data_IF_571354764587
#
_entry.id   IF_571354764587
#
_cell.length_a   1.000
_cell.length_b   1.000
_cell.length_c   1.000
_cell.angle_alpha   90.00
_cell.angle_beta   90.00
_cell.angle_gamma   90.00
#
_symmetry.space_group_name_H-M   'P 1'
#
loop_
_entity.id
_entity.type
_entity.pdbx_description
1 polymer ?
#
# COMPACT_ATOMS: atom_id res chain seq x y z
N UNK A 1 -1.76 14.88 -12.28
CA UNK A 1 -1.94 13.57 -11.49
C UNK A 1 -3.62 14.02 -11.10
N UNK A 2 -4.23 15.28 -10.49
CA UNK A 2 -5.37 16.34 -9.95
C UNK A 2 -6.54 15.42 -10.97
N UNK A 3 -6.29 15.41 -12.18
CA UNK A 3 -7.45 15.13 -13.35
C UNK A 3 -7.29 13.35 -12.90
N UNK A 4 -6.38 12.66 -13.02
CA UNK A 4 -6.18 11.23 -12.84
C UNK A 4 -6.99 11.21 -11.41
N UNK A 5 -6.69 11.45 -10.49
CA UNK A 5 -7.54 11.21 -9.36
C UNK A 5 -8.92 11.02 -9.59
N UNK A 6 -9.42 12.37 -10.12
CA UNK A 6 -10.75 12.73 -10.50
C UNK A 6 -11.38 11.42 -11.68
N UNK A 7 -10.77 11.39 -11.87
CA UNK A 7 -11.17 10.33 -13.21
C UNK A 7 -11.63 8.86 -11.98
N UNK A 8 -10.88 8.45 -11.32
CA UNK A 8 -10.70 7.11 -10.90
C UNK A 8 -11.66 6.79 -9.19
N UNK A 9 -12.03 8.30 -9.09
CA UNK A 9 -12.78 8.30 -7.59
C UNK A 9 -14.25 9.19 -7.52
N UNK A 10 -15.11 8.50 -7.20
CA UNK A 10 -16.31 9.33 -6.98
C UNK A 10 -16.18 10.66 -5.77
N UNK A 11 -15.12 10.67 -5.16
CA UNK A 11 -15.07 12.30 -4.31
C UNK A 11 -13.84 13.18 -4.70
N UNK A 12 -13.67 14.31 -4.82
CA UNK A 12 -12.72 14.91 -5.66
C UNK A 12 -11.64 15.02 -4.27
N UNK A 13 -10.28 14.72 -5.15
CA UNK A 13 -9.30 14.77 -4.32
C UNK A 13 -8.84 16.65 -3.95
N UNK A 14 -8.34 16.04 -2.48
CA UNK A 14 -8.28 17.60 -2.12
C UNK A 14 -6.66 17.95 -2.23
N UNK A 15 -6.23 19.31 -2.13
CA UNK A 15 -4.94 19.27 -2.78
C UNK A 15 -3.31 18.88 -2.30
N UNK A 16 -4.12 18.67 -1.14
CA UNK A 16 -2.61 17.85 -0.41
C UNK A 16 -2.30 16.39 -0.22
N UNK A 17 -3.60 15.75 -0.77
CA UNK A 17 -3.83 14.55 -1.57
C UNK A 17 -3.25 14.40 -2.93
N UNK A 18 -3.65 15.30 -3.77
CA UNK A 18 -2.94 15.54 -5.06
C UNK A 18 -1.52 16.04 -5.15
N UNK A 19 -0.89 16.65 -4.00
CA UNK A 19 0.48 17.03 -3.76
C UNK A 19 1.29 15.70 -3.63
N UNK A 20 0.75 15.09 -2.52
CA UNK A 20 1.37 13.72 -2.07
C UNK A 20 1.27 12.61 -3.21
N UNK A 21 0.53 12.48 -3.61
CA UNK A 21 0.43 11.19 -4.90
C UNK A 21 1.75 11.89 -5.99
N UNK A 22 1.71 13.13 -6.38
CA UNK A 22 2.54 13.54 -7.31
C UNK A 22 4.00 13.14 -6.86
N UNK A 23 4.38 13.52 -5.53
CA UNK A 23 5.49 13.48 -5.22
C UNK A 23 5.75 12.20 -5.13
N UNK A 24 4.94 11.29 -4.76
CA UNK A 24 5.39 9.43 -4.53
C UNK A 24 5.56 9.11 -5.90
N UNK A 25 4.91 9.66 -7.14
CA UNK A 25 4.78 9.20 -8.31
C UNK A 25 6.44 10.11 -8.83
N UNK A 26 6.94 10.60 -8.75
CA UNK A 26 8.44 11.45 -8.86
C UNK A 26 9.45 10.27 -8.57
N UNK A 27 9.05 9.42 -7.29
CA UNK A 27 10.08 8.77 -6.76
C UNK A 27 9.84 7.78 -6.59
N UNK A 28 10.86 6.60 -7.33
CA UNK A 28 10.52 5.10 -6.37
C UNK A 28 10.78 4.55 -5.10
N UNK A 29 11.08 5.65 -3.93
CA UNK A 29 10.76 5.00 -2.96
C UNK A 29 10.50 6.49 -1.78
N UNK A 30 9.25 6.58 -1.29
CA UNK A 30 9.06 7.90 -0.70
C UNK A 30 8.27 7.73 0.98
N UNK A 31 8.71 7.94 1.64
CA UNK A 31 7.53 7.95 3.30
C UNK A 31 6.45 9.16 2.54
N UNK A 32 5.77 9.04 2.70
CA UNK A 32 4.43 10.05 3.21
C UNK A 32 3.63 10.09 4.13
N UNK A 33 3.86 11.37 4.68
CA UNK A 33 3.44 11.64 6.19
C UNK A 33 1.51 12.53 5.81
N UNK A 34 1.02 11.62 6.32
CA UNK A 34 -1.06 12.34 6.30
C UNK A 34 -1.42 12.19 7.43
N UNK A 35 -1.86 13.60 7.46
CA UNK A 35 -2.76 13.67 9.19
C UNK A 35 -3.92 13.05 9.59
N UNK A 36 -4.51 12.63 8.78
CA UNK A 36 -5.66 11.74 8.93
C UNK A 36 -5.75 10.75 8.19
N UNK A 37 -6.28 9.64 8.74
CA UNK A 37 -7.11 8.11 8.06
C UNK A 37 -7.27 8.49 6.61
N UNK A 38 -8.95 9.10 6.47
CA UNK A 38 -9.18 9.33 5.46
C UNK A 38 -8.80 9.75 4.07
N UNK A 39 -7.96 10.84 4.08
CA UNK A 39 -7.48 11.22 3.42
C UNK A 39 -5.60 10.22 2.69
N UNK A 40 -5.56 9.55 3.77
CA UNK A 40 -4.42 8.73 3.57
C UNK A 40 -4.70 7.53 2.32
N UNK A 41 -6.30 6.86 2.85
CA UNK A 41 -6.64 6.20 2.01
C UNK A 41 -6.73 6.11 0.85
N UNK A 42 -7.50 8.08 0.04
CA UNK A 42 -7.76 8.56 -1.13
C UNK A 42 -6.29 8.06 -1.77
N UNK A 43 -4.98 8.83 -0.83
CA UNK A 43 -3.51 8.62 -1.53
C UNK A 43 -3.59 7.35 -1.79
N UNK A 44 -3.35 6.47 -1.26
CA UNK A 44 -3.30 4.26 -1.43
C UNK A 44 -3.87 4.46 -2.56
N UNK A 45 -5.14 4.60 -2.41
CA UNK A 45 -6.12 4.68 -3.99
C UNK A 45 -5.47 4.64 -5.15
N UNK A 46 -5.08 5.77 -4.94
CA UNK A 46 -4.57 6.51 -6.47
C UNK A 46 -3.73 5.81 -6.86
N UNK A 47 -2.20 5.98 -5.66
CA UNK A 47 -1.19 5.03 -6.26
C UNK A 47 -1.69 3.44 -6.53
N UNK A 48 -2.67 2.71 -5.93
CA UNK A 48 -2.92 1.59 -5.98
C UNK A 48 -3.23 1.17 -7.66
N UNK A 49 -3.93 2.14 -7.98
CA UNK A 49 -5.02 2.02 -9.56
C UNK A 49 -3.89 2.90 -10.99
N UNK A 50 -2.87 3.35 -10.27
CA UNK A 50 -1.79 3.93 -11.11
C UNK A 50 -0.77 2.79 -11.13
N UNK A 51 -0.40 2.13 -10.53
CA UNK A 51 0.70 1.31 -10.92
C UNK A 51 -0.21 -0.62 -11.46
N UNK A 52 -1.27 -0.33 -10.87
CA UNK A 52 -2.51 -1.55 -11.74
C UNK A 52 -2.72 -1.41 -13.39
N UNK A 53 -2.88 0.16 -13.77
CA UNK A 53 -2.81 0.54 -14.71
C UNK A 53 -1.47 0.45 -15.71
N UNK A 54 -0.47 0.12 -15.09
CA UNK A 54 0.75 -0.33 -15.80
C UNK A 54 1.18 -1.16 -15.68
N UNK A 55 0.50 -2.08 -15.28
CA UNK A 55 0.78 -3.72 -15.46
C UNK A 55 0.97 -4.19 -14.29
N UNK A 56 1.54 -3.26 -13.33
CA UNK A 56 2.13 -3.63 -11.79
C UNK A 56 1.59 -4.71 -11.01
N UNK A 57 1.89 -5.34 -10.17
CA UNK A 57 1.61 -6.39 -9.01
C UNK A 57 1.83 -5.41 -7.45
N UNK A 58 1.15 -5.44 -6.77
CA UNK A 58 1.19 -4.02 -5.86
C UNK A 58 0.75 -5.27 -4.42
N UNK A 59 1.87 -5.03 -3.31
CA UNK A 59 1.60 -5.61 -2.24
C UNK A 59 1.40 -4.43 -1.13
N UNK A 60 0.24 -4.53 -0.75
CA UNK A 60 0.03 -3.31 0.53
C UNK A 60 -0.55 -3.72 1.60
N UNK A 61 0.45 -3.39 2.75
CA UNK A 61 0.64 -4.35 3.93
C UNK A 61 -0.09 -3.06 5.06
N UNK A 62 -0.65 -3.56 5.86
CA UNK A 62 -1.16 -2.70 6.86
C UNK A 62 -0.93 -3.66 8.34
N UNK A 63 -1.30 -2.62 9.59
CA UNK A 63 -1.40 -3.22 10.80
C UNK A 63 -2.21 -3.84 11.14
N UNK A 64 -3.17 -4.33 10.63
CA UNK A 64 -4.56 -4.90 11.30
C UNK A 64 -5.22 -5.57 10.77
N UNK A 65 -6.27 -6.48 10.79
CA UNK A 65 -7.02 -7.25 9.87
C UNK A 65 -8.27 -6.35 9.81
N UNK A 66 -8.30 -5.32 11.01
CA UNK A 66 -9.89 -4.25 10.24
C UNK A 66 -9.39 -3.55 9.55
N UNK A 67 -7.72 -3.56 9.69
CA UNK A 67 -7.88 -2.21 8.42
C UNK A 67 -7.60 -2.69 6.88
N UNK A 68 -7.13 -4.22 6.93
CA UNK A 68 -7.45 -5.02 5.17
C UNK A 68 -8.96 -4.85 4.89
N UNK A 69 -9.43 -4.93 6.26
CA UNK A 69 -11.39 -5.18 5.40
C UNK A 69 -11.46 -3.87 5.21
N UNK A 70 -11.17 -2.76 5.70
CA UNK A 70 -11.53 -1.46 5.58
C UNK A 70 -10.79 -0.55 4.60
N UNK A 71 -9.54 -0.85 4.64
CA UNK A 71 -9.31 -0.63 2.91
C UNK A 71 -9.77 -1.13 1.61
N UNK A 72 -10.43 -2.42 1.86
CA UNK A 72 -10.85 -3.29 0.60
C UNK A 72 -11.94 -2.58 -0.14
N UNK A 73 -12.94 -1.92 1.52
CA UNK A 73 -14.26 -1.23 1.59
C UNK A 73 -14.05 0.18 0.96
N UNK A 74 -12.84 0.54 1.12
CA UNK A 74 -12.84 2.23 1.16
C UNK A 74 -12.18 2.09 -0.77
N UNK A 75 -12.02 1.04 -1.14
CA UNK A 75 -11.71 1.45 -2.67
C UNK A 75 -12.77 0.71 -3.30
N UNK A 76 -14.04 0.47 -3.21
CA UNK A 76 -15.35 -0.03 -3.26
C UNK A 76 -16.03 1.58 -3.23
N UNK A 77 -15.85 1.71 -2.40
CA UNK A 77 -16.79 2.81 -2.18
C UNK A 77 -15.94 4.38 -2.62
N UNK A 78 -14.63 3.79 -3.11
CA UNK A 78 -14.48 5.23 -4.31
C UNK A 78 -14.55 4.79 -5.60
N UNK A 79 -15.47 3.58 -5.50
CA UNK A 79 -15.94 3.52 -6.88
C UNK A 79 -14.77 2.62 -7.90
N UNK A 80 -14.15 1.56 -7.29
CA UNK A 80 -13.39 0.36 -8.11
C UNK A 80 -13.78 -0.81 -7.59
N UNK A 81 -13.80 -2.09 -8.71
CA UNK A 81 -14.18 -3.23 -8.02
C UNK A 81 -13.33 -4.19 -7.62
N UNK A 82 -12.96 -3.82 -6.13
CA UNK A 82 -12.27 -4.59 -5.07
C UNK A 82 -12.06 -5.88 -5.49
N UNK A 83 -13.38 -6.71 -5.66
CA UNK A 83 -13.75 -8.33 -5.60
C UNK A 83 -13.32 -8.44 -6.85
N UNK A 84 -12.77 -8.33 -7.90
CA UNK A 84 -12.34 -8.69 -9.17
C UNK A 84 -10.63 -8.31 -9.06
N UNK A 85 -10.10 -6.97 -8.18
CA UNK A 85 -9.08 -6.56 -8.78
C UNK A 85 -8.03 -7.10 -6.91
N UNK A 86 -8.67 -7.12 -5.97
CA UNK A 86 -8.04 -7.36 -4.37
C UNK A 86 -7.84 -8.71 -4.10
N UNK A 87 -7.38 -9.30 -3.54
CA UNK A 87 -7.33 -10.15 -2.59
C UNK A 87 -6.69 -9.68 -1.14
N UNK A 88 -7.31 -10.43 -0.62
CA UNK A 88 -7.33 -9.58 1.21
C UNK A 88 -6.40 -11.27 1.85
N UNK A 89 -5.42 -10.90 2.27
CA UNK A 89 -4.85 -11.99 3.31
C UNK A 89 -4.54 -11.70 4.75
N UNK A 90 -5.43 -12.68 5.55
CA UNK A 90 -4.91 -12.40 6.71
C UNK A 90 -5.51 -14.03 7.49
N UNK A 91 -5.19 -13.88 9.07
CA UNK A 91 -5.42 -15.22 9.48
C UNK A 91 -6.65 -15.76 8.97
N UNK A 92 -6.59 -17.15 8.56
CA UNK A 92 -7.68 -17.92 7.70
C UNK A 92 -7.65 -17.81 6.50
N UNK A 93 -7.30 -17.03 5.72
CA UNK A 93 -7.39 -16.52 4.26
C UNK A 93 -6.21 -17.05 3.41
N UNK A 94 -6.74 -17.28 2.12
CA UNK A 94 -6.04 -18.03 1.58
C UNK A 94 -4.94 -17.18 0.58
N UNK A 95 -3.66 -17.71 0.70
CA UNK A 95 -2.20 -17.02 0.41
C UNK A 95 -2.03 -17.34 -0.48
N UNK A 96 -2.81 -16.48 -1.33
CA UNK A 96 -2.33 -16.30 -3.23
C UNK A 96 -2.00 -15.50 -3.43
N UNK A 97 -0.98 -15.05 -4.40
CA UNK A 97 -0.89 -13.98 -5.55
C UNK A 97 -1.60 -13.50 -6.62
N UNK A 98 -2.73 -14.48 -7.47
CA UNK A 98 -2.91 -14.62 -8.56
C UNK A 98 -3.65 -12.76 -8.92
N UNK A 99 -4.26 -12.25 -7.94
CA UNK A 99 -4.51 -10.65 -7.84
C UNK A 99 -3.45 -9.78 -8.30
N UNK A 100 -3.68 -8.98 -8.90
CA UNK A 100 -3.09 -7.43 -8.93
C UNK A 100 -2.86 -6.98 -7.65
N UNK A 101 -3.36 -6.76 -6.81
CA UNK A 101 -3.48 -5.96 -5.75
C UNK A 101 -3.63 -7.30 -4.58
N UNK A 102 -2.72 -7.40 -3.86
CA UNK A 102 -3.04 -8.34 -2.08
C UNK A 102 -2.83 -7.35 -0.83
N UNK A 103 -3.97 -7.33 -0.36
CA UNK A 103 -4.02 -6.15 1.28
C UNK A 103 -3.79 -7.25 2.48
N UNK A 104 -2.71 -7.14 2.88
CA UNK A 104 -2.09 -8.38 3.75
C UNK A 104 -1.48 -7.30 5.17
N UNK A 105 -1.93 -8.00 6.05
CA UNK A 105 -1.36 -7.94 7.65
C UNK A 105 0.40 -7.93 7.71
N UNK A 106 1.53 -7.74 7.96
CA UNK A 106 2.45 -7.79 8.17
C UNK A 106 2.89 -9.35 8.40
N UNK A 107 1.82 -9.37 9.85
CA UNK A 107 2.03 -10.72 10.22
C UNK A 107 1.71 -12.31 9.72
N UNK A 108 1.07 -11.85 8.72
CA UNK A 108 0.26 -12.77 7.85
C UNK A 108 1.15 -13.97 7.12
N UNK A 109 2.41 -12.30 6.69
CA UNK A 109 3.26 -12.79 5.62
C UNK A 109 4.70 -12.54 5.46
N UNK A 110 5.30 -11.62 6.76
CA UNK A 110 6.74 -11.99 7.10
C UNK A 110 7.49 -13.01 7.15
N UNK A 111 6.68 -13.94 7.45
CA UNK A 111 7.36 -15.54 7.44
C UNK A 111 7.22 -16.51 5.71
N UNK A 112 6.49 -15.76 5.39
CA UNK A 112 6.66 -16.55 3.78
C UNK A 112 7.54 -16.71 3.20
N UNK A 113 7.87 -16.98 1.80
CA UNK A 113 9.27 -17.26 0.96
C UNK A 113 9.30 -15.99 0.44
N UNK A 114 10.65 -16.21 -0.35
CA UNK A 114 10.68 -15.31 -1.40
C UNK A 114 9.82 -15.52 -2.83
N UNK A 115 9.85 -16.82 -2.52
CA UNK A 115 8.65 -17.24 -3.97
C UNK A 115 7.45 -16.25 -4.08
N UNK A 116 6.94 -15.98 -2.51
CA UNK A 116 5.39 -15.31 -2.77
C UNK A 116 6.18 -13.77 -3.27
N UNK A 117 6.81 -13.28 -2.74
CA UNK A 117 7.16 -12.06 -2.93
C UNK A 117 7.79 -11.67 -4.32
N UNK A 118 8.18 -12.35 -5.22
CA UNK A 118 9.09 -12.28 -6.12
C UNK A 118 8.07 -11.55 -7.24
N UNK A 119 6.68 -11.58 -6.92
CA UNK A 119 6.01 -11.40 -8.29
C UNK A 119 5.41 -9.65 -8.21
N UNK A 120 5.61 -9.00 -6.40
CA UNK A 120 5.81 -7.99 -6.56
C UNK A 120 6.97 -6.99 -7.07
N UNK A 121 5.75 -5.74 -7.80
CA UNK A 121 6.90 -4.73 -8.11
C UNK A 121 6.99 -3.76 -7.27
N UNK A 122 5.26 -3.24 -6.55
CA UNK A 122 4.98 -2.08 -5.49
C UNK A 122 4.88 -2.89 -4.24
N UNK A 123 5.52 -2.28 -3.21
CA UNK A 123 4.76 -2.49 -2.03
C UNK A 123 4.42 -1.27 -1.63
N UNK A 124 3.53 -0.91 -0.69
CA UNK A 124 2.61 0.69 0.11
C UNK A 124 2.86 0.01 1.50
N UNK A 125 3.09 0.31 2.47
CA UNK A 125 2.88 -0.20 3.80
C UNK A 125 1.65 1.59 4.24
N UNK A 126 1.03 0.86 5.14
CA UNK A 126 0.07 1.78 6.26
C UNK A 126 0.20 1.69 7.71
N UNK A 127 0.58 2.99 8.01
CA UNK A 127 1.08 2.99 9.43
C UNK A 127 2.12 2.39 9.48
N UNK A 128 3.47 2.90 8.48
CA UNK A 128 4.59 1.99 8.46
C UNK A 128 5.64 2.28 9.81
N UNK A 129 5.10 3.22 10.85
CA UNK A 129 5.96 3.31 12.28
C UNK A 129 5.37 1.97 13.07
N UNK A 130 4.40 1.51 12.76
CA UNK A 130 3.91 0.73 13.71
C UNK A 130 4.24 -1.07 13.80
N UNK A 131 5.00 -1.44 12.83
CA UNK A 131 5.27 -2.35 12.20
C UNK A 131 6.38 -2.92 12.90
N UNK A 132 7.03 -3.58 13.36
CA UNK A 132 8.17 -4.56 13.98
C UNK A 132 9.10 -3.93 13.08
N UNK A 133 10.41 -3.93 13.99
CA UNK A 133 11.96 -3.57 13.22
C UNK A 133 12.15 -5.03 12.34
N UNK A 134 12.02 -6.62 13.14
CA UNK A 134 12.64 -7.72 12.31
C UNK A 134 11.53 -7.67 11.62
N UNK A 135 10.47 -7.69 11.35
CA UNK A 135 9.66 -7.99 10.23
C UNK A 135 9.31 -7.42 9.30
N UNK A 136 9.44 -6.13 9.13
CA UNK A 136 9.46 -5.09 8.54
C UNK A 136 11.29 -5.46 7.64
N UNK A 137 12.10 -5.30 7.84
CA UNK A 137 13.18 -6.08 7.60
C UNK A 137 12.81 -7.53 6.64
N UNK A 138 12.62 -8.07 7.25
CA UNK A 138 12.22 -9.82 6.82
C UNK A 138 11.45 -9.46 5.47
N UNK A 139 10.45 -8.74 5.55
CA UNK A 139 9.59 -8.43 4.42
C UNK A 139 10.35 -7.28 3.19
N UNK A 140 11.09 -6.45 3.15
CA UNK A 140 11.57 -5.63 2.51
C UNK A 140 12.50 -6.46 1.72
N UNK A 141 13.94 -7.65 2.89
CA UNK A 141 14.52 -8.02 2.17
C UNK A 141 14.21 -9.40 1.29
N UNK A 142 13.18 -9.87 1.10
CA UNK A 142 11.76 -10.66 0.04
C UNK A 142 11.68 -9.91 -0.65
N UNK A 143 11.53 -8.98 -1.24
CA UNK A 143 11.16 -7.79 -1.90
C UNK A 143 11.81 -7.27 -2.62
N UNK A 144 12.60 -8.01 -3.15
CA UNK A 144 13.86 -7.56 -4.00
C UNK A 144 13.50 -7.42 -5.48
N UNK A 145 12.32 -7.89 -6.38
CA UNK A 145 11.96 -6.86 -7.01
C UNK A 145 11.22 -5.68 -7.27
N UNK A 146 10.58 -5.44 -5.96
CA UNK A 146 9.87 -4.36 -6.01
C UNK A 146 10.82 -2.74 -5.55
N UNK A 147 10.90 -2.26 -6.87
CA UNK A 147 11.27 -1.41 -7.56
C UNK A 147 11.06 0.05 -6.66
N UNK A 148 9.26 -0.03 -6.55
CA UNK A 148 8.13 1.00 -6.32
C UNK A 148 8.08 0.63 -4.31
N UNK A 149 8.42 1.68 -3.70
CA UNK A 149 8.21 1.25 -2.25
C UNK A 149 7.11 2.84 -1.68
N UNK A 150 6.65 2.73 -1.14
CA UNK A 150 5.87 3.62 -0.21
C UNK A 150 5.28 3.35 1.02
N UNK A 151 5.55 4.45 1.91
CA UNK A 151 5.47 3.85 3.51
C UNK A 151 4.34 5.52 3.46
N UNK A 152 3.38 5.17 4.21
CA UNK A 152 2.20 6.24 5.23
C UNK A 152 1.97 6.45 6.80
N UNK A 153 2.42 7.23 7.18
CA UNK A 153 2.13 7.24 8.37
C UNK A 153 1.52 8.58 8.87
N UNK A 154 0.74 8.90 9.91
CA UNK A 154 0.08 9.60 10.30
C UNK A 154 0.75 10.68 11.12
N UNK A 155 2.17 9.74 11.62
CA UNK A 155 3.44 10.63 12.85
C UNK A 155 4.35 10.32 12.25
N UNK A 156 5.44 11.23 12.79
CA UNK A 156 6.96 10.76 11.92
C UNK A 156 7.30 10.15 13.58
N UNK A 157 7.74 9.40 13.42
CA UNK A 157 8.82 8.48 14.56
C UNK A 157 9.90 8.02 13.19
N UNK A 158 11.32 8.81 14.41
CA UNK A 158 12.22 8.97 13.46
C UNK A 158 12.91 7.80 13.41
N UNK A 159 12.97 6.31 14.10
CA UNK A 159 14.06 4.98 13.84
C UNK A 159 13.10 4.11 12.76
N UNK A 160 12.19 3.86 12.68
CA UNK A 160 11.38 2.81 11.93
C UNK A 160 11.07 3.78 10.45
N UNK A 161 10.47 4.55 9.93
CA UNK A 161 10.15 5.50 8.82
C UNK A 161 11.58 5.44 8.53
N UNK A 162 12.38 5.78 8.49
CA UNK A 162 14.54 5.65 8.41
C UNK A 162 14.95 4.36 7.45
N UNK A 163 14.20 3.17 7.94
CA UNK A 163 14.28 1.54 7.77
C UNK A 163 13.47 1.40 6.45
N UNK A 164 12.27 1.86 6.79
CA UNK A 164 11.30 1.81 5.40
C UNK A 164 11.93 2.74 4.50
N UNK A 165 12.61 3.57 4.17
CA UNK A 165 13.15 4.24 2.98
C UNK A 165 14.37 3.73 2.31
N UNK A 166 14.91 3.35 3.45
CA UNK A 166 16.23 2.22 2.94
C UNK A 166 15.89 1.02 2.61
#
# INVERSE_FOLDING_TARGET
>A
VKDYMSSICAHPPRKYQVDGVFDALKHNRKLLISPTASGKSLMIYSLVRYYVDKGQKILLVVPTTSLVEQMYKDFQDYGWDSESYCHRIYSGKEKTNEFPVTITTWQSVYKLDRTFFEDYNVVIGDEAHLFKSKSLISIMTKLHHAKYRFGFTGTLDGTQTHKWVL
#
